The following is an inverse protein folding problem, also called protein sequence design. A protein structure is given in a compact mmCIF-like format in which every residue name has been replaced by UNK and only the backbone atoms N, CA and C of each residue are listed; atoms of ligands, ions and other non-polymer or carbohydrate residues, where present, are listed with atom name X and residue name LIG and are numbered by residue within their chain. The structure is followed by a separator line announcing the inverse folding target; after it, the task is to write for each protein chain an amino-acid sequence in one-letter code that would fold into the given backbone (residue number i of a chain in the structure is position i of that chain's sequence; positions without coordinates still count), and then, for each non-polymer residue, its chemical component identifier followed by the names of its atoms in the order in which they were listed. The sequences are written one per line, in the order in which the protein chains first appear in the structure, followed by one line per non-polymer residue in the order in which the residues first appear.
data_IF_209522308449
#
_entry.id   IF_209522308449
#
_cell.length_a   1.000
_cell.length_b   1.000
_cell.length_c   1.000
_cell.angle_alpha   90.00
_cell.angle_beta   90.00
_cell.angle_gamma   90.00
#
_symmetry.space_group_name_H-M   'P 1'
#
loop_
_entity.id
_entity.type
_entity.pdbx_description
1 polymer ?
#
# COMPACT_ATOMS: atom_id res chain seq x y z
N UNK A 1 13.64 -10.35 -8.25
CA UNK A 1 12.40 -10.52 -7.52
C UNK A 1 12.67 -9.69 -6.43
N UNK A 2 12.26 -8.67 -5.95
CA UNK A 2 12.37 -8.26 -4.48
C UNK A 2 12.09 -8.42 -3.90
N UNK A 3 12.09 -9.24 -2.67
CA UNK A 3 10.99 -10.04 -1.54
C UNK A 3 10.87 -9.30 -0.06
N UNK A 4 11.21 -7.24 -0.13
CA UNK A 4 11.37 -7.10 1.26
C UNK A 4 9.61 -6.42 1.81
N UNK A 5 9.19 -6.73 1.96
CA UNK A 5 7.72 -6.02 2.45
C UNK A 5 8.26 -5.02 3.35
N UNK A 6 8.14 -3.43 2.75
CA UNK A 6 8.31 -2.36 3.50
C UNK A 6 7.25 -2.36 4.72
N UNK A 7 7.75 -2.15 6.03
CA UNK A 7 6.89 -2.03 7.17
C UNK A 7 6.93 -0.64 7.54
N UNK A 8 7.35 0.29 6.51
CA UNK A 8 7.07 1.98 6.39
C UNK A 8 5.88 1.74 6.01
N UNK A 9 5.77 1.21 4.64
CA UNK A 9 4.72 0.74 4.23
C UNK A 9 3.44 0.81 4.80
N UNK A 10 2.81 -0.54 5.23
CA UNK A 10 2.39 -0.83 6.21
C UNK A 10 1.77 0.47 7.57
N UNK A 11 2.74 1.34 7.58
CA UNK A 11 2.56 2.31 8.97
C UNK A 11 1.58 3.03 8.54
N UNK A 12 2.15 3.53 7.51
CA UNK A 12 1.57 4.89 6.63
C UNK A 12 0.00 4.63 6.16
N UNK A 13 -0.19 3.47 5.67
CA UNK A 13 -1.46 2.56 5.15
C UNK A 13 -2.01 2.51 6.20
N UNK A 14 -1.68 1.91 7.40
CA UNK A 14 -2.80 1.81 8.84
C UNK A 14 -2.98 3.24 9.50
N UNK A 15 -2.55 4.21 8.75
CA UNK A 15 -2.56 5.65 9.35
C UNK A 15 -3.38 6.66 8.49
N UNK A 16 -4.11 5.76 7.59
CA UNK A 16 -5.06 6.17 6.22
C UNK A 16 -4.30 7.24 5.56
N UNK A 17 -2.98 7.09 5.31
CA UNK A 17 -2.22 7.92 4.26
C UNK A 17 -1.85 6.91 3.34
N UNK A 18 -2.21 7.72 2.06
CA UNK A 18 -1.70 7.60 0.41
C UNK A 18 -0.51 8.02 0.53
N UNK A 19 0.47 6.95 0.14
CA UNK A 19 1.93 6.90 -0.09
C UNK A 19 2.57 6.87 -1.39
N UNK A 20 3.48 7.52 -1.59
CA UNK A 20 4.65 7.94 -2.58
C UNK A 20 5.95 6.49 -2.51
N UNK A 21 5.97 6.02 -3.55
CA UNK A 21 7.42 5.16 -4.02
C UNK A 21 7.85 4.75 -5.23
N UNK A 22 8.95 4.84 -5.53
CA UNK A 22 8.97 4.25 -6.71
C UNK A 22 8.34 2.91 -7.03
N UNK A 23 8.32 2.83 -8.69
CA UNK A 23 7.90 1.76 -9.29
C UNK A 23 8.63 0.52 -9.35
N UNK A 24 9.66 0.47 -8.90
CA UNK A 24 10.42 -0.77 -8.29
C UNK A 24 10.11 -1.20 -6.83
N UNK A 25 8.79 -1.84 -6.62
CA UNK A 25 8.67 -2.18 -4.96
C UNK A 25 8.32 -3.34 -5.35
N UNK A 26 7.87 -4.57 -4.46
CA UNK A 26 7.73 -6.04 -4.57
C UNK A 26 6.06 -5.79 -4.20
N UNK A 27 5.15 -4.69 -3.49
CA UNK A 27 3.90 -4.42 -3.52
C UNK A 27 3.01 -3.36 -4.49
N UNK A 28 4.18 -3.45 -5.81
CA UNK A 28 3.22 -2.31 -6.87
C UNK A 28 2.05 -2.53 -7.06
N UNK A 29 1.86 -4.00 -7.65
CA UNK A 29 0.84 -4.51 -7.86
C UNK A 29 -0.82 -4.51 -6.67
N UNK A 30 -0.67 -4.32 -5.62
CA UNK A 30 -1.56 -4.01 -5.06
C UNK A 30 -1.70 -2.79 -4.58
N UNK A 31 -0.47 -1.51 -4.30
CA UNK A 31 -0.46 -0.47 -4.54
C UNK A 31 -1.26 0.15 -5.99
N UNK A 32 -1.02 -0.49 -6.96
CA UNK A 32 -1.57 0.26 -8.36
C UNK A 32 -3.19 -0.19 -8.39
N UNK A 33 -3.54 -1.51 -8.59
CA UNK A 33 -5.33 -2.39 -8.03
C UNK A 33 -5.76 -1.83 -6.79
N UNK A 34 -5.16 -1.09 -5.92
CA UNK A 34 -6.13 -0.66 -4.77
C UNK A 34 -6.14 0.93 -4.93
N UNK A 35 -5.30 1.89 -5.26
CA UNK A 35 -5.31 2.65 -5.82
C UNK A 35 -4.56 3.50 -4.20
N UNK A 36 -3.53 2.78 -3.79
CA UNK A 36 -3.17 2.92 -2.26
C UNK A 36 -1.81 4.42 -2.42
N UNK A 37 -2.12 5.14 -4.04
CA UNK A 37 -0.60 6.24 -3.45
C UNK A 37 -0.37 5.95 -5.01
N UNK A 38 1.04 6.75 -5.08
CA UNK A 38 1.58 6.90 -6.09
C UNK A 38 2.76 6.67 -6.57
N UNK A 39 3.35 6.43 -7.76
CA UNK A 39 4.73 5.54 -8.08
C UNK A 39 5.48 7.32 -9.17
N UNK A 40 6.36 7.05 -8.80
CA UNK A 40 7.55 8.56 -8.95
C UNK A 40 8.96 7.75 -9.14
N UNK A 41 9.59 8.52 -10.24
CA UNK A 41 11.19 7.73 -10.50
C UNK A 41 11.81 9.00 -9.87
N UNK A 42 11.75 9.62 -9.78
CA UNK A 42 12.34 11.29 -8.63
C UNK A 42 11.36 11.63 -7.69
N UNK A 43 12.60 12.56 -7.08
CA UNK A 43 11.60 13.29 -5.87
C UNK A 43 10.94 14.52 -6.51
N UNK A 44 11.44 15.38 -7.71
CA UNK A 44 10.81 16.11 -8.37
C UNK A 44 9.87 15.52 -8.86
N UNK A 45 9.64 14.24 -9.85
CA UNK A 45 8.35 14.42 -10.28
C UNK A 45 7.44 13.70 -8.71
N UNK A 46 7.60 13.35 -7.45
CA UNK A 46 6.57 13.76 -6.86
C UNK A 46 5.95 15.15 -6.04
N UNK A 47 7.06 16.14 -6.05
CA UNK A 47 6.53 17.57 -5.72
C UNK A 47 5.98 18.15 -6.79
N UNK A 48 6.08 17.74 -7.88
CA UNK A 48 4.96 17.92 -9.11
C UNK A 48 3.51 17.49 -9.00
N UNK A 49 3.70 16.01 -9.01
CA UNK A 49 2.21 15.52 -8.55
C UNK A 49 1.77 15.96 -7.62
N UNK A 50 2.14 16.50 -6.52
CA UNK A 50 1.88 17.02 -5.27
C UNK A 50 1.09 17.90 -5.37
N UNK A 51 2.25 19.15 -6.07
CA UNK A 51 1.42 20.28 -6.74
C UNK A 51 -0.15 20.18 -7.61
N UNK A 52 0.06 19.27 -8.48
CA UNK A 52 -1.79 19.53 -9.68
C UNK A 52 -2.08 18.14 -9.53
N UNK A 53 -2.35 17.68 -8.18
CA UNK A 53 -3.12 17.20 -7.44
C UNK A 53 -4.61 17.40 -7.24
N UNK A 54 -5.82 17.43 -7.74
CA UNK A 54 -6.79 18.09 -7.37
C UNK A 54 -7.66 17.03 -5.81
N UNK A 55 -7.91 17.58 -5.08
CA UNK A 55 -9.16 17.31 -4.22
C UNK A 55 -9.86 16.06 -4.39
N UNK A 56 -10.46 15.53 -5.35
CA UNK A 56 -10.44 14.77 -6.15
C UNK A 56 -9.84 13.60 -5.75
N UNK A 57 -9.13 13.37 -6.60
CA UNK A 57 -7.82 12.31 -6.90
C UNK A 57 -7.33 12.08 -5.52
N UNK A 58 -6.81 13.15 -4.90
CA UNK A 58 -6.80 12.66 -3.01
C UNK A 58 -7.51 12.12 -2.60
N UNK A 59 -9.07 12.24 -2.34
CA UNK A 59 -9.83 12.32 -1.84
C UNK A 59 -9.96 10.27 -2.14
N UNK A 60 -10.07 10.08 -3.45
CA UNK A 60 -10.21 8.59 -3.94
C UNK A 60 -9.09 7.81 -3.74
N UNK A 61 -7.87 8.31 -3.32
CA UNK A 61 -6.51 7.51 -3.21
C UNK A 61 -6.58 7.24 -1.53
N UNK A 62 -7.56 8.25 -0.69
CA UNK A 62 -7.69 8.19 0.60
C UNK A 62 -9.19 6.73 1.24
N UNK A 63 -9.84 6.77 -0.38
CA UNK A 63 -10.85 6.08 -0.01
C UNK A 63 -10.47 4.81 -0.18
N UNK A 64 -9.53 4.41 -1.38
CA UNK A 64 -9.08 3.39 -1.20
C UNK A 64 -7.96 2.62 -0.01
N UNK A 65 -7.33 3.80 0.48
CA UNK A 65 -6.15 3.44 1.68
C UNK A 65 -6.92 3.08 3.03
N UNK A 66 -8.11 3.84 3.16
CA UNK A 66 -9.52 3.22 4.44
C UNK A 66 -9.53 2.07 4.36
N UNK A 67 -10.03 1.47 3.25
CA UNK A 67 -10.00 -0.04 3.40
C UNK A 67 -9.34 -0.33 3.43
N UNK A 68 -8.02 -0.23 2.70
CA UNK A 68 -6.75 -1.68 2.92
C UNK A 68 -6.38 -1.21 4.36
N UNK A 69 -6.32 -0.06 5.39
CA UNK A 69 -6.08 -0.18 6.33
C UNK A 69 -6.72 -0.31 7.45
N UNK A 70 -8.03 -1.12 7.45
CA UNK A 70 -9.22 -1.50 8.12
C UNK A 70 -8.47 -3.44 8.26
N UNK A 71 -7.67 -3.39 7.05
CA UNK A 71 -7.10 -4.95 7.22
C UNK A 71 -5.69 -4.94 7.58
N UNK A 72 -5.09 -3.89 7.36
CA UNK A 72 -3.81 -3.87 8.33
C UNK A 72 -3.80 -3.79 9.92
N UNK A 73 -4.79 -3.29 10.49
CA UNK A 73 -5.19 -2.67 11.56
C UNK A 73 -5.93 -3.70 12.61
N UNK A 74 -6.45 -4.84 12.07
CA UNK A 74 -7.02 -5.96 12.14
C UNK A 74 -6.06 -7.20 12.28
N UNK A 75 -4.66 -6.88 11.76
CA UNK A 75 -3.69 -7.90 11.47
C UNK A 75 -4.56 -9.08 10.61
N UNK A 76 -4.79 -8.43 9.50
CA UNK A 76 -5.35 -9.48 8.54
C UNK A 76 -4.38 -10.57 7.65
N UNK A 77 -3.57 -10.25 7.14
CA UNK A 77 -2.62 -10.65 6.13
C UNK A 77 -1.71 -11.31 7.15
N UNK A 78 -0.80 -10.92 8.39
CA UNK A 78 -0.78 -12.09 9.32
C UNK A 78 -1.91 -13.26 9.86
N UNK A 79 -2.75 -12.81 9.88
CA UNK A 79 -3.62 -14.08 10.50
C UNK A 79 -3.72 -15.29 9.30
N UNK A 80 -3.91 -14.56 7.89
CA UNK A 80 -4.54 -15.10 6.99
C UNK A 80 -3.19 -16.33 6.28
N UNK A 81 -1.53 -15.84 6.26
CA UNK A 81 -0.09 -16.52 6.18
C UNK A 81 -0.46 -17.81 6.93
N UNK A 82 -0.76 -17.46 8.59
CA UNK A 82 -0.60 -18.36 9.85
C UNK A 82 -1.26 -19.30 9.19
N UNK A 83 -2.49 -18.80 9.32
CA UNK A 83 -3.91 -20.15 9.48
C UNK A 83 -3.29 -20.89 7.87
N UNK A 84 -3.36 -20.21 6.68
CA UNK A 84 -2.84 -21.02 5.20
C UNK A 84 -1.85 -22.09 5.80
N UNK A 85 -0.51 -21.20 6.32
CA UNK A 85 0.82 -22.09 6.64
C UNK A 85 0.46 -23.38 7.61
N UNK A 86 -0.26 -23.30 8.32
CA UNK A 86 -0.45 -24.88 9.55
C UNK A 86 -1.79 -25.39 8.42
N UNK A 87 -2.89 -24.89 7.80
CA UNK A 87 -3.44 -25.63 7.01
C UNK A 87 -3.08 -26.83 5.55
N UNK A 88 -1.89 -25.92 5.12
CA UNK A 88 -1.08 -27.10 4.35
C UNK A 88 0.05 -27.79 4.86
N UNK A 89 -0.11 -27.54 6.14
CA UNK A 89 1.54 -28.48 6.57
C UNK A 89 0.57 -29.91 7.10
N UNK A 90 -0.62 -29.29 7.78
CA UNK A 90 -1.30 -30.35 8.34
C UNK A 90 -2.65 -31.07 7.67
N UNK A 91 -2.88 -30.40 6.73
CA UNK A 91 -3.90 -31.03 5.51
C UNK A 91 -3.67 -30.75 3.89
#
# INVERSE_FOLDING_TARGET
MQYNTSYKLSTYLAAGLPVITSPNIAQREVIEAKKLGLFVNSVDEAVRQIENMTSAEYQEMRAGVEEFAHLIRNGYFTKRILTEAIFNLFY
#
